data_IF_352554999802
#
_entry.id   IF_352554999802
#
_cell.length_a   1.000
_cell.length_b   1.000
_cell.length_c   1.000
_cell.angle_alpha   90.00
_cell.angle_beta   90.00
_cell.angle_gamma   90.00
#
_symmetry.space_group_name_H-M   'P 1'
#
loop_
_entity.id
_entity.type
_entity.pdbx_description
1 polymer ?
#
# COMPACT_ATOMS: atom_id res chain seq x y z
N UNK A 1 42.01 -5.66 2.16
CA UNK A 1 40.97 -4.78 2.54
C UNK A 1 39.76 -5.74 2.71
N UNK A 2 39.89 -6.14 3.89
CA UNK A 2 38.65 -6.97 4.01
C UNK A 2 37.17 -6.14 3.93
N UNK A 3 36.42 -6.33 3.19
CA UNK A 3 35.00 -5.65 3.25
C UNK A 3 34.19 -6.33 4.52
N UNK A 4 33.71 -5.47 4.91
CA UNK A 4 33.16 -6.25 6.34
C UNK A 4 32.10 -6.23 5.92
N UNK A 5 30.97 -7.13 5.38
CA UNK A 5 30.31 -7.64 5.18
C UNK A 5 29.23 -7.76 6.58
N UNK A 6 29.06 -5.94 6.91
CA UNK A 6 27.95 -5.91 7.87
C UNK A 6 26.42 -6.85 7.74
N UNK A 7 26.61 -7.75 8.17
CA UNK A 7 25.24 -8.89 8.27
C UNK A 7 23.88 -7.70 8.49
N UNK A 8 23.57 -6.71 7.54
CA UNK A 8 22.13 -5.97 8.26
C UNK A 8 21.11 -7.12 8.76
N UNK A 9 20.84 -6.56 10.18
CA UNK A 9 19.94 -7.52 10.81
C UNK A 9 18.34 -7.77 9.57
N UNK A 10 18.17 -9.17 9.61
CA UNK A 10 17.54 -9.24 8.87
C UNK A 10 15.67 -9.54 9.79
N UNK A 11 15.26 -8.13 9.07
CA UNK A 11 14.03 -7.91 9.14
C UNK A 11 13.12 -8.84 8.98
N UNK A 12 12.02 -9.90 9.81
CA UNK A 12 11.54 -10.78 9.56
C UNK A 12 9.85 -10.07 8.61
N UNK A 13 9.56 -10.27 7.78
CA UNK A 13 8.35 -9.94 6.46
C UNK A 13 7.38 -10.05 7.35
N UNK A 14 7.14 -10.73 8.38
CA UNK A 14 5.53 -10.69 9.07
C UNK A 14 5.63 -9.04 9.69
N UNK A 15 6.12 -8.70 9.71
CA UNK A 15 6.21 -7.06 10.34
C UNK A 15 5.18 -6.17 9.44
N UNK A 16 5.05 -6.74 8.11
CA UNK A 16 3.99 -6.17 7.01
C UNK A 16 2.70 -6.58 7.39
N UNK A 17 2.35 -7.97 8.15
CA UNK A 17 1.07 -7.97 8.58
C UNK A 17 0.42 -6.93 9.07
N UNK A 18 1.37 -5.98 10.23
CA UNK A 18 0.75 -5.23 10.98
C UNK A 18 0.96 -4.08 10.65
N UNK A 19 1.78 -3.29 9.75
CA UNK A 19 1.24 -2.35 8.57
C UNK A 19 0.06 -2.22 7.38
N UNK A 20 -0.04 -3.55 7.26
CA UNK A 20 -1.26 -3.90 6.62
C UNK A 20 -2.08 -3.58 7.71
N UNK A 21 -2.39 -3.38 8.48
CA UNK A 21 -3.59 -3.39 9.27
C UNK A 21 -4.07 -2.02 9.50
N UNK A 22 -3.10 -1.00 9.03
CA UNK A 22 -3.63 0.54 8.87
C UNK A 22 -4.60 0.27 7.97
N UNK A 23 -4.27 -0.14 6.40
CA UNK A 23 -5.51 -0.64 5.86
C UNK A 23 -6.84 -0.77 5.92
N UNK A 24 -6.64 -1.34 7.38
CA UNK A 24 -8.34 -1.94 7.49
C UNK A 24 -8.73 -0.70 8.22
N UNK A 25 -7.90 0.12 9.19
CA UNK A 25 -8.20 1.29 9.81
C UNK A 25 -9.04 2.25 8.46
N UNK A 26 -8.14 2.19 7.19
CA UNK A 26 -8.84 3.18 6.51
C UNK A 26 -10.47 2.34 5.93
N UNK A 27 -10.29 1.12 5.87
CA UNK A 27 -11.95 0.20 5.27
C UNK A 27 -12.47 0.64 6.25
N UNK A 28 -12.48 0.67 7.56
CA UNK A 28 -13.32 1.47 8.59
C UNK A 28 -13.63 3.10 8.62
N UNK A 29 -12.99 3.61 7.87
CA UNK A 29 -12.89 4.99 7.68
C UNK A 29 -14.25 5.08 6.92
N UNK A 30 -14.27 4.54 5.66
CA UNK A 30 -14.66 4.44 4.23
C UNK A 30 -16.29 3.85 4.61
N UNK A 31 -16.15 3.48 5.85
CA UNK A 31 -17.86 2.63 5.98
C UNK A 31 -18.41 3.62 6.61
N UNK A 32 -17.81 4.36 7.93
CA UNK A 32 -18.00 5.50 8.46
C UNK A 32 -18.26 7.25 7.64
N UNK A 33 -17.37 7.27 6.79
CA UNK A 33 -17.69 8.58 6.45
C UNK A 33 -18.18 8.84 4.74
N UNK A 34 -17.64 7.34 3.80
CA UNK A 34 -18.05 7.55 2.47
C UNK A 34 -19.71 7.92 2.25
N UNK A 35 -19.58 8.91 1.39
CA UNK A 35 -20.54 8.95 0.30
C UNK A 35 -21.35 7.44 -0.25
N UNK A 36 -20.34 6.86 -0.42
CA UNK A 36 -20.65 5.55 -1.19
C UNK A 36 -21.32 5.20 -2.54
N UNK A 37 -20.76 6.25 -3.31
CA UNK A 37 -21.03 6.07 -4.79
C UNK A 37 -20.35 4.87 -5.24
N UNK A 38 -20.91 4.76 -6.26
CA UNK A 38 -20.15 3.70 -7.23
C UNK A 38 -19.03 3.52 -7.19
N UNK A 39 -17.95 4.37 -7.08
CA UNK A 39 -16.54 4.15 -7.34
C UNK A 39 -15.68 4.25 -5.91
N UNK A 40 -16.46 4.87 -4.74
CA UNK A 40 -15.88 4.45 -3.71
C UNK A 40 -16.90 3.38 -2.77
N UNK A 41 -17.48 2.91 -3.35
CA UNK A 41 -17.97 1.52 -3.18
C UNK A 41 -17.01 0.33 -3.70
N UNK A 42 -16.70 0.40 -4.73
CA UNK A 42 -15.27 0.15 -5.62
C UNK A 42 -14.37 0.06 -5.02
N UNK A 43 -13.73 1.05 -4.50
CA UNK A 43 -12.57 1.84 -4.08
C UNK A 43 -12.27 0.60 -2.59
N UNK A 44 -13.80 0.50 -1.52
CA UNK A 44 -14.03 0.03 -0.55
C UNK A 44 -13.27 -1.31 -1.01
N UNK A 45 -14.56 -2.10 -1.97
CA UNK A 45 -14.35 -3.46 -2.23
C UNK A 45 -12.28 -3.73 -2.96
N UNK A 46 -11.54 -3.07 -3.54
CA UNK A 46 -10.17 -2.75 -3.65
C UNK A 46 -9.51 -3.22 -2.52
N UNK A 47 -9.53 -2.33 -1.66
CA UNK A 47 -9.42 -2.15 -0.19
C UNK A 47 -9.10 -3.09 0.34
N UNK A 48 -10.83 -3.82 1.00
CA UNK A 48 -10.50 -5.15 1.71
C UNK A 48 -10.28 -6.62 0.94
N UNK A 49 -9.83 -6.15 -0.84
CA UNK A 49 -9.47 -7.26 -1.60
C UNK A 49 -7.63 -7.56 -1.00
N UNK A 50 -7.15 -6.46 -1.24
CA UNK A 50 -5.89 -5.90 -1.04
C UNK A 50 -5.42 -6.44 0.31
N UNK A 51 -6.44 -6.22 1.54
CA UNK A 51 -6.13 -6.74 2.79
C UNK A 51 -6.38 -7.72 2.93
N UNK A 52 -7.28 -8.77 2.59
CA UNK A 52 -7.45 -9.73 2.48
C UNK A 52 -5.88 -10.45 2.09
N UNK A 53 -5.58 -10.66 0.68
CA UNK A 53 -4.58 -11.02 -0.26
C UNK A 53 -3.16 -10.45 0.33
N UNK A 54 -3.10 -9.54 1.06
CA UNK A 54 -1.98 -9.05 1.43
C UNK A 54 -1.55 -9.74 2.81
N UNK A 55 -2.57 -9.87 3.33
CA UNK A 55 -2.48 -10.39 5.08
C UNK A 55 -1.97 -11.95 4.45
N UNK A 56 -3.06 -12.61 3.41
CA UNK A 56 -2.35 -14.15 3.20
C UNK A 56 -0.89 -14.15 2.65
N UNK A 57 -0.85 -13.49 1.61
CA UNK A 57 0.65 -13.49 0.95
C UNK A 57 1.45 -13.35 2.42
N UNK A 58 1.90 -12.21 3.31
CA UNK A 58 2.86 -11.91 4.25
C UNK A 58 2.52 -12.96 5.21
N UNK A 59 1.97 -13.69 5.40
CA UNK A 59 2.13 -14.86 6.22
C UNK A 59 3.14 -15.86 5.85
N UNK A 60 3.20 -16.40 4.60
CA UNK A 60 4.18 -17.35 4.08
C UNK A 60 4.36 -16.42 2.54
N UNK A 61 5.51 -15.60 2.63
CA UNK A 61 5.77 -14.80 1.76
C UNK A 61 6.75 -15.76 0.66
N UNK A 62 6.31 -16.65 -0.41
CA UNK A 62 6.79 -17.48 -1.50
C UNK A 62 7.17 -16.25 -2.59
N UNK A 63 8.00 -16.02 -2.74
CA UNK A 63 8.26 -15.27 -4.22
C UNK A 63 7.63 -16.25 -5.44
N UNK A 64 6.62 -16.11 -6.60
CA UNK A 64 6.21 -16.20 -7.62
C UNK A 64 5.00 -17.00 -7.08
N UNK A 65 4.85 -17.19 -6.21
CA UNK A 65 3.77 -18.25 -5.90
C UNK A 65 2.34 -17.57 -6.11
N UNK A 66 1.44 -18.58 -6.28
CA UNK A 66 -0.05 -18.03 -6.60
C UNK A 66 -0.92 -16.63 -6.00
N UNK A 67 -0.22 -16.69 -4.56
CA UNK A 67 -1.28 -15.92 -3.80
C UNK A 67 0.01 -14.34 -3.97
N UNK A 68 1.10 -14.30 -4.07
CA UNK A 68 2.20 -13.77 -4.42
C UNK A 68 1.21 -12.85 -5.70
N UNK A 69 1.56 -13.96 -6.72
CA UNK A 69 0.89 -13.04 -8.09
C UNK A 69 -0.21 -12.57 -8.21
N UNK A 70 -1.66 -12.90 -7.31
CA UNK A 70 -2.52 -12.64 -7.27
C UNK A 70 -2.20 -11.27 -6.26
N UNK A 71 -1.64 -11.32 -4.95
CA UNK A 71 -1.61 -10.20 -4.09
C UNK A 71 -1.22 -8.91 -4.89
N UNK A 72 -0.15 -8.91 -6.03
CA UNK A 72 0.48 -8.00 -6.88
C UNK A 72 -0.73 -7.48 -8.00
N UNK A 73 -1.65 -8.89 -8.76
CA UNK A 73 -2.55 -8.05 -9.15
C UNK A 73 -3.59 -6.92 -8.85
N UNK A 74 -3.86 -7.33 -7.83
CA UNK A 74 -5.03 -6.96 -6.81
C UNK A 74 -4.12 -5.02 -6.15
N UNK A 75 -3.30 -5.15 -5.80
CA UNK A 75 -2.43 -3.88 -5.25
C UNK A 75 -2.61 -3.05 -6.51
N UNK A 76 -1.58 -3.66 -7.44
CA UNK A 76 -1.51 -2.76 -9.28
C UNK A 76 -2.54 -2.14 -9.08
N UNK A 77 -3.81 -3.04 -9.53
CA UNK A 77 -5.56 -2.70 -9.92
C UNK A 77 -6.17 -1.66 -8.95
N UNK A 78 -5.83 -2.04 -7.33
CA UNK A 78 -6.33 -1.38 -6.77
C UNK A 78 -5.64 0.20 -6.45
N UNK A 79 -4.35 0.41 -6.75
CA UNK A 79 -3.57 1.53 -6.65
C UNK A 79 -4.23 2.45 -7.81
N UNK A 80 -4.42 1.67 -9.28
CA UNK A 80 -4.54 2.10 -10.34
C UNK A 80 -5.73 3.05 -10.47
N UNK A 81 -6.39 2.28 -10.26
CA UNK A 81 -7.86 2.74 -9.78
C UNK A 81 -8.22 3.83 -8.98
N UNK A 82 -7.91 3.67 -7.40
CA UNK A 82 -7.91 4.62 -7.05
C UNK A 82 -7.27 6.18 -7.08
N UNK A 83 -5.45 5.92 -7.97
CA UNK A 83 -5.46 7.45 -8.01
C UNK A 83 -6.20 8.23 -9.67
N UNK A 84 -6.60 6.79 -10.40
CA UNK A 84 -8.22 8.11 -11.59
C UNK A 84 -8.65 7.93 -10.95
N UNK A 85 -9.46 7.45 -9.78
CA UNK A 85 -10.81 7.97 -8.87
C UNK A 85 -10.35 9.59 -8.33
N UNK A 86 -9.14 9.19 -7.82
CA UNK A 86 -9.11 10.56 -6.90
C UNK A 86 -8.53 11.61 -7.53
N UNK A 87 -8.46 11.49 -8.52
CA UNK A 87 -7.45 12.87 -9.81
C UNK A 87 -8.48 13.45 -10.38
N UNK A 88 -9.44 12.26 -11.29
CA UNK A 88 -10.18 12.68 -12.28
C UNK A 88 -11.79 12.68 -12.07
N UNK A 89 -12.16 11.87 -10.66
CA UNK A 89 -13.74 12.23 -10.42
C UNK A 89 -13.83 12.45 -8.85
N UNK A 90 -13.19 12.33 -7.94
CA UNK A 90 -13.48 13.13 -6.89
C UNK A 90 -12.66 14.03 -6.61
N UNK A 91 -14.14 15.46 -6.33
CA UNK A 91 -14.39 16.28 -6.11
C UNK A 91 -13.40 16.75 -4.60
N UNK A 92 -12.01 16.87 -4.47
CA UNK A 92 -11.48 17.08 -3.18
C UNK A 92 -11.78 18.50 -2.75
N UNK A 93 -12.95 18.93 -1.72
CA UNK A 93 -12.36 20.04 -1.44
C UNK A 93 -11.98 20.13 0.40
N UNK A 94 -10.41 20.63 -0.03
CA UNK A 94 -9.83 20.16 1.50
C UNK A 94 -8.77 21.92 1.80
N UNK A 95 -8.53 21.46 2.56
CA UNK A 95 -7.39 23.01 2.82
C UNK A 95 -6.17 22.58 2.19
N UNK A 96 -5.24 23.41 1.74
CA UNK A 96 -4.13 23.70 1.40
C UNK A 96 -3.24 22.66 2.19
N UNK A 97 -3.23 22.34 3.08
CA UNK A 97 -2.41 21.65 4.05
C UNK A 97 -2.66 20.07 4.02
N UNK A 98 -4.08 20.10 3.95
CA UNK A 98 -4.38 18.58 3.80
C UNK A 98 -4.12 18.19 2.00
N UNK A 99 -4.23 19.24 1.08
CA UNK A 99 -4.04 19.00 -0.21
C UNK A 99 -2.21 18.10 -0.51
N UNK A 100 -1.62 19.10 0.10
CA UNK A 100 0.06 18.69 0.05
C UNK A 100 0.32 17.44 1.08
N UNK A 101 -0.28 17.31 2.08
CA UNK A 101 -0.02 15.63 2.49
C UNK A 101 -0.52 14.94 1.81
N UNK A 102 -2.02 14.78 0.91
CA UNK A 102 -2.56 14.11 -0.17
C UNK A 102 -1.66 13.82 -1.17
N UNK A 103 -0.98 14.84 -1.87
CA UNK A 103 0.01 14.86 -2.80
C UNK A 103 1.25 14.44 -2.78
N UNK A 104 1.99 14.65 -0.84
CA UNK A 104 3.09 13.88 -0.80
C UNK A 104 2.81 12.30 -0.89
N UNK A 105 1.40 12.00 -0.41
CA UNK A 105 0.95 10.37 0.08
C UNK A 105 0.85 10.10 -1.32
N UNK A 106 0.53 10.88 -2.58
CA UNK A 106 0.11 9.75 -4.27
C UNK A 106 2.15 9.69 -4.30
N UNK A 107 2.87 10.78 -4.19
CA UNK A 107 4.41 10.90 -4.46
C UNK A 107 4.87 9.27 -3.79
N UNK A 108 5.09 9.56 -2.49
CA UNK A 108 5.42 8.26 -1.60
C UNK A 108 4.72 6.89 -1.79
N UNK A 109 3.83 6.62 -2.60
CA UNK A 109 3.01 5.41 -3.06
C UNK A 109 3.77 4.87 -4.25
N UNK A 110 3.77 5.79 -5.47
CA UNK A 110 4.68 5.52 -6.71
C UNK A 110 5.93 5.02 -6.26
N UNK A 111 6.76 5.86 -5.36
CA UNK A 111 8.23 5.92 -5.08
C UNK A 111 8.22 4.69 -3.99
N UNK A 112 7.59 4.41 -3.30
CA UNK A 112 7.79 2.48 -2.39
C UNK A 112 7.27 1.74 -3.10
N UNK A 113 6.28 1.89 -4.16
CA UNK A 113 6.03 0.49 -4.95
C UNK A 113 6.97 0.47 -6.14
N UNK A 114 7.44 1.29 -6.32
CA UNK A 114 9.27 1.26 -7.61
C UNK A 114 10.15 0.80 -6.49
N UNK A 115 10.50 1.08 -5.07
CA UNK A 115 11.21 1.10 -4.43
C UNK A 115 11.54 -0.62 -3.92
N UNK A 116 9.85 -0.55 -3.95
CA UNK A 116 9.80 -1.85 -3.12
C UNK A 116 10.21 -3.66 -4.25
N UNK A 117 9.65 -2.96 -5.39
CA UNK A 117 9.73 -4.07 -6.94
C UNK A 117 11.27 -3.94 -6.77
N UNK A 118 11.82 -2.79 -7.12
CA UNK A 118 13.84 -2.88 -7.63
C UNK A 118 14.24 -3.96 -6.32
N UNK A 119 13.90 -3.75 -5.16
CA UNK A 119 14.55 -4.55 -3.85
C UNK A 119 14.36 -6.00 -4.45
N UNK A 120 12.86 -6.13 -4.20
CA UNK A 120 12.86 -7.52 -4.48
C UNK A 120 12.95 -8.10 -5.06
N UNK A 121 13.55 -7.85 -6.43
CA UNK A 121 13.79 -8.34 -7.70
C UNK A 121 15.60 -8.70 -7.55
N UNK A 122 15.77 -8.01 -6.43
CA UNK A 122 17.79 -8.36 -6.61
C UNK A 122 17.55 -9.19 -5.31
N UNK A 123 16.81 -9.19 -4.12
CA UNK A 123 16.78 -10.15 -3.08
C UNK A 123 15.52 -9.89 -2.41
N UNK A 124 15.09 -11.07 -2.53
CA UNK A 124 13.79 -11.35 -1.78
C UNK A 124 13.58 -11.10 -0.24
N UNK A 125 12.18 -10.49 0.08
CA UNK A 125 12.12 -9.81 1.18
C UNK A 125 13.36 -9.72 2.15
N UNK A 126 14.29 -8.57 1.91
CA UNK A 126 15.32 -8.01 2.06
C UNK A 126 14.76 -6.87 3.25
N UNK A 127 15.91 -6.60 3.67
CA UNK A 127 14.67 -5.40 4.84
C UNK A 127 14.74 -4.02 4.17
N UNK A 128 15.27 -3.39 2.91
CA UNK A 128 15.15 -2.68 2.25
C UNK A 128 13.65 -2.44 1.63
N UNK A 129 13.05 -3.95 1.08
CA UNK A 129 12.17 -4.41 0.52
C UNK A 129 11.40 -4.59 1.05
N UNK A 130 11.07 -4.67 2.71
CA UNK A 130 10.27 -4.54 3.88
C UNK A 130 9.90 -3.59 3.67
N UNK A 131 11.12 -2.73 4.15
CA UNK A 131 10.79 -1.17 4.63
C UNK A 131 9.89 -0.40 3.68
N UNK A 132 10.20 -0.62 2.60
CA UNK A 132 9.67 0.18 1.06
C UNK A 132 7.93 -0.25 0.94
N UNK A 133 7.91 -1.57 1.13
CA UNK A 133 6.63 -2.01 0.97
C UNK A 133 5.61 -1.29 2.45
N UNK A 134 6.26 -1.48 3.89
CA UNK A 134 6.18 -0.65 4.93
C UNK A 134 5.22 0.50 4.32
N UNK A 135 6.72 1.32 3.91
CA UNK A 135 6.08 2.73 3.92
C UNK A 135 4.96 2.86 2.56
N UNK A 136 4.55 2.32 1.73
CA UNK A 136 4.00 2.01 0.53
C UNK A 136 1.95 1.61 1.21
N UNK A 137 2.28 0.59 2.21
CA UNK A 137 1.40 0.99 3.10
C UNK A 137 0.90 2.01 3.95
N UNK A 138 2.04 2.92 4.53
CA UNK A 138 1.48 3.88 5.15
C UNK A 138 0.97 5.10 4.32
N UNK A 139 1.67 5.36 3.36
CA UNK A 139 0.97 6.11 2.27
C UNK A 139 -0.25 6.00 1.52
N UNK A 140 -0.52 4.35 1.09
CA UNK A 140 -1.74 3.77 0.68
C UNK A 140 -3.12 4.78 2.06
N UNK A 141 -2.68 3.82 3.52
CA UNK A 141 -3.94 4.39 4.28
C UNK A 141 -3.71 6.36 4.42
N UNK A 142 -2.72 6.76 4.44
CA UNK A 142 -2.96 8.12 4.65
C UNK A 142 -3.91 8.43 3.15
N UNK A 143 -3.76 8.25 2.17
CA UNK A 143 -3.92 8.48 0.80
C UNK A 143 -5.76 8.25 0.53
N UNK A 144 -5.98 6.96 0.89
CA UNK A 144 -7.28 6.17 1.48
C UNK A 144 -8.18 7.27 2.20
N UNK A 145 -7.94 7.75 3.58
CA UNK A 145 -8.14 8.69 4.33
C UNK A 145 -8.82 9.71 3.43
N UNK A 146 -8.20 10.59 2.23
CA UNK A 146 -8.49 11.72 2.04
C UNK A 146 -9.39 11.29 0.90
N UNK A 147 -9.56 10.07 -0.09
CA UNK A 147 -10.94 10.02 -0.71
C UNK A 147 -11.95 9.47 -0.35
N UNK A 148 -12.41 8.86 0.76
CA UNK A 148 -13.29 9.11 1.67
C UNK A 148 -14.01 10.02 2.70
N UNK A 149 -13.02 10.77 2.78
CA UNK A 149 -13.41 12.16 3.37
C UNK A 149 -14.48 12.91 2.38
#
# INVERSE_FOLDING_TARGET
MQIYTQSQPHIKPQKLKITNLLLFISFIFFMINSKKNIHEVLLGLCLIGSIIMSQLFWNNPTKYSTIHKVDAIVAKFSISYFIIYTLLFKKLQMSWVLFYSYIISLFGIFFSFYMSNYYSSREWCCSNHIYCHGILHICCFIASIYAFL
#
